data_IF_367801929917
#
_entry.id   IF_367801929917
#
_cell.length_a   1.000
_cell.length_b   1.000
_cell.length_c   1.000
_cell.angle_alpha   90.00
_cell.angle_beta   90.00
_cell.angle_gamma   90.00
#
_symmetry.space_group_name_H-M   'P 1'
#
loop_
_entity.id
_entity.type
_entity.pdbx_description
1 polymer ?
#
# COMPACT_ATOMS: atom_id res chain seq x y z
N UNK A 1 -40.71 21.73 17.18
CA UNK A 1 -40.34 20.64 17.66
C UNK A 1 -38.75 21.00 17.67
N UNK A 2 -38.85 20.98 18.91
CA UNK A 2 -36.91 21.47 19.56
C UNK A 2 -36.19 20.77 19.19
N UNK A 3 -34.99 21.13 18.44
CA UNK A 3 -33.82 20.06 18.42
C UNK A 3 -32.87 19.94 19.77
N UNK A 4 -33.10 19.04 20.10
CA UNK A 4 -32.51 18.94 21.17
C UNK A 4 -30.64 17.95 20.48
N UNK A 5 -29.92 18.94 20.54
CA UNK A 5 -28.69 19.05 20.37
C UNK A 5 -27.76 18.10 21.78
N UNK A 6 -27.74 16.50 21.61
CA UNK A 6 -26.80 16.24 22.69
C UNK A 6 -25.61 16.95 23.34
N UNK A 7 -25.11 17.11 24.06
CA UNK A 7 -23.87 17.48 24.41
C UNK A 7 -22.99 16.24 23.62
N UNK A 8 -21.45 16.08 23.44
CA UNK A 8 -20.39 15.65 23.31
C UNK A 8 -19.93 14.85 24.97
N UNK A 9 -20.40 13.81 24.73
CA UNK A 9 -19.96 12.92 25.80
C UNK A 9 -18.43 13.27 26.70
N UNK A 10 -17.86 13.98 27.61
CA UNK A 10 -16.30 14.23 27.45
C UNK A 10 -15.20 12.78 28.16
N UNK A 11 -16.27 11.70 27.98
CA UNK A 11 -15.71 10.29 28.76
C UNK A 11 -14.79 9.20 27.59
N UNK A 12 -15.26 10.11 25.89
CA UNK A 12 -14.35 9.01 25.11
C UNK A 12 -13.11 9.34 25.28
N UNK A 13 -12.07 8.49 25.53
CA UNK A 13 -10.95 8.97 25.24
C UNK A 13 -11.00 8.39 23.65
N UNK A 14 -10.43 9.78 22.67
CA UNK A 14 -9.79 9.73 21.62
C UNK A 14 -9.02 8.38 20.91
N UNK A 15 -9.62 7.74 20.22
CA UNK A 15 -8.72 6.38 19.45
C UNK A 15 -7.36 6.61 18.97
N UNK A 16 -6.87 5.33 19.26
CA UNK A 16 -5.15 5.83 19.26
C UNK A 16 -4.81 5.73 17.96
N UNK A 17 -3.65 6.98 17.66
CA UNK A 17 -2.75 7.45 16.49
C UNK A 17 -2.14 6.44 16.24
N UNK A 18 -1.66 6.68 14.91
CA UNK A 18 -0.85 5.50 14.03
C UNK A 18 0.36 5.00 15.54
N UNK A 19 1.26 5.79 15.65
CA UNK A 19 2.18 5.65 16.78
C UNK A 19 1.70 4.68 17.94
N UNK A 20 0.92 4.95 18.68
CA UNK A 20 0.14 4.47 19.84
C UNK A 20 -0.17 3.10 19.36
N UNK A 21 -0.78 2.55 18.25
CA UNK A 21 -1.26 1.40 17.57
C UNK A 21 0.08 0.69 17.23
N UNK A 22 1.26 1.41 16.22
CA UNK A 22 1.89 0.32 16.23
C UNK A 22 2.75 0.13 17.28
N UNK A 23 2.93 0.67 18.54
CA UNK A 23 3.39 0.30 19.40
C UNK A 23 2.98 -1.08 20.86
N UNK A 24 1.77 -0.94 20.18
CA UNK A 24 0.52 -2.10 20.88
C UNK A 24 1.11 -3.58 20.00
N UNK A 25 0.52 -3.40 18.53
CA UNK A 25 0.89 -4.32 17.57
C UNK A 25 1.22 -4.32 16.38
N UNK A 26 0.54 -5.02 15.62
CA UNK A 26 0.65 -4.82 13.93
C UNK A 26 -0.68 -3.62 13.51
N UNK A 27 -0.02 -3.02 12.67
CA UNK A 27 -0.97 -2.00 11.81
C UNK A 27 -1.00 -2.48 10.41
N UNK A 28 -1.92 -2.94 9.79
CA UNK A 28 -2.50 -3.15 8.39
C UNK A 28 -2.57 -1.73 7.72
N UNK A 29 -1.96 -2.04 6.86
CA UNK A 29 -2.24 -0.75 5.45
C UNK A 29 -2.42 -1.32 4.34
N UNK A 30 -3.78 -0.89 3.67
CA UNK A 30 -3.80 -1.27 1.89
C UNK A 30 -3.24 -0.89 1.36
N UNK A 31 -2.23 -0.73 0.07
CA UNK A 31 -1.73 0.29 -1.06
C UNK A 31 -2.17 -0.40 -2.15
N UNK A 32 -2.18 -0.15 -3.62
CA UNK A 32 -2.07 -0.68 -4.61
C UNK A 32 -3.43 -0.96 -5.45
N UNK A 33 -4.00 0.54 -5.34
CA UNK A 33 -5.13 0.69 -5.92
C UNK A 33 -5.34 0.71 -7.11
N UNK A 34 -4.31 1.24 -7.54
CA UNK A 34 -4.14 1.53 -9.28
C UNK A 34 -4.72 -0.01 -10.40
N UNK A 35 -3.69 -1.19 -9.33
CA UNK A 35 -4.19 -2.66 -10.14
C UNK A 35 -5.43 -2.84 -10.36
N UNK A 36 -6.08 -2.98 -8.63
CA UNK A 36 -7.34 -3.24 -8.72
C UNK A 36 -8.03 -2.35 -9.22
N UNK A 37 -8.26 -1.44 -9.58
CA UNK A 37 -9.17 -0.40 -10.23
C UNK A 37 -8.94 -0.77 -11.95
N UNK A 38 -7.74 -1.30 -12.36
CA UNK A 38 -7.35 -0.83 -13.51
C UNK A 38 -7.99 -2.34 -14.07
N UNK A 39 -7.91 -4.02 -13.43
CA UNK A 39 -7.89 -5.47 -13.24
C UNK A 39 -10.51 -4.75 -13.24
N UNK A 40 -10.68 -3.81 -12.44
CA UNK A 40 -12.40 -3.70 -12.61
C UNK A 40 -12.55 -3.04 -13.56
N UNK A 41 -11.81 -2.42 -14.65
CA UNK A 41 -12.22 -1.32 -15.72
C UNK A 41 -12.66 -0.08 -15.78
N UNK A 42 -11.98 0.68 -14.27
CA UNK A 42 -12.45 2.02 -13.87
C UNK A 42 -10.97 2.64 -14.15
N UNK A 43 -9.88 1.99 -14.52
CA UNK A 43 -8.49 2.97 -15.02
C UNK A 43 -7.28 2.44 -15.87
N UNK A 44 -6.87 3.34 -16.30
CA UNK A 44 -6.51 3.16 -17.67
C UNK A 44 -4.87 2.77 -17.40
N UNK A 45 -4.66 1.67 -17.68
CA UNK A 45 -3.50 1.44 -17.91
C UNK A 45 -1.84 2.48 -18.44
N UNK A 46 -0.95 2.14 -17.66
CA UNK A 46 0.09 3.64 -18.42
C UNK A 46 -0.13 5.00 -17.86
N UNK A 47 -1.50 4.92 -17.95
CA UNK A 47 -1.49 6.62 -17.25
C UNK A 47 -1.56 6.71 -15.89
N UNK A 48 -2.18 5.67 -15.39
CA UNK A 48 -2.10 5.06 -13.62
C UNK A 48 -2.79 6.60 -12.96
N UNK A 49 -3.58 7.65 -13.37
CA UNK A 49 -3.88 8.65 -12.48
C UNK A 49 -5.63 8.51 -11.79
N UNK A 50 -5.65 9.19 -10.32
CA UNK A 50 -6.51 9.02 -9.97
C UNK A 50 -7.96 9.60 -9.95
N UNK A 51 -8.35 9.48 -11.46
CA UNK A 51 -9.24 10.14 -12.06
C UNK A 51 -10.63 9.66 -11.55
N UNK A 52 -10.64 8.04 -11.12
CA UNK A 52 -11.76 7.68 -10.70
C UNK A 52 -12.03 7.78 -9.40
N UNK A 53 -12.04 9.04 -8.69
CA UNK A 53 -12.37 9.39 -7.65
C UNK A 53 -13.26 10.67 -8.19
N UNK A 54 -13.35 11.03 -8.76
CA UNK A 54 -14.35 11.82 -9.59
C UNK A 54 -15.49 11.04 -10.64
N UNK A 55 -14.59 10.31 -11.34
CA UNK A 55 -15.38 9.65 -12.49
C UNK A 55 -16.50 8.60 -11.94
N UNK A 56 -15.44 7.59 -10.90
CA UNK A 56 -16.24 6.45 -10.56
C UNK A 56 -16.67 6.47 -8.94
N UNK A 57 -16.74 7.60 -8.03
CA UNK A 57 -16.34 7.46 -6.48
C UNK A 57 -16.79 6.35 -6.22
N UNK A 58 -17.75 5.71 -6.16
CA UNK A 58 -18.60 4.71 -5.51
C UNK A 58 -18.04 3.47 -6.13
N UNK A 59 -17.25 3.32 -7.28
CA UNK A 59 -16.44 1.79 -6.96
C UNK A 59 -15.21 2.65 -5.95
N UNK A 60 -14.19 3.53 -6.18
CA UNK A 60 -13.16 3.83 -5.25
C UNK A 60 -13.58 3.83 -3.75
N UNK A 61 -14.83 3.91 -3.44
CA UNK A 61 -15.47 3.83 -2.24
C UNK A 61 -15.92 2.77 -2.08
N UNK A 62 -16.13 1.39 -2.80
CA UNK A 62 -16.48 -0.08 -2.50
C UNK A 62 -15.04 -1.12 -2.66
N UNK A 63 -14.04 -0.50 -2.96
CA UNK A 63 -12.54 -1.07 -2.85
C UNK A 63 -12.12 -0.63 -1.88
N UNK A 64 -12.29 0.66 -0.97
CA UNK A 64 -11.42 1.17 0.32
C UNK A 64 -12.43 0.31 1.12
N UNK A 65 -13.80 0.38 1.16
CA UNK A 65 -14.53 -1.29 2.08
C UNK A 65 -13.96 -2.38 2.45
N UNK A 66 -13.72 -2.68 0.93
CA UNK A 66 -13.29 -4.23 0.67
C UNK A 66 -12.02 -4.51 0.98
N UNK A 67 -11.13 -3.51 1.68
CA UNK A 67 -10.20 -3.35 2.07
C UNK A 67 -10.04 -3.41 3.51
N UNK A 68 -10.69 -2.75 4.33
CA UNK A 68 -11.22 -2.41 5.54
C UNK A 68 -11.85 -3.82 6.10
N UNK A 69 -13.09 -4.23 5.87
CA UNK A 69 -13.42 -5.57 5.12
C UNK A 69 -12.38 -6.47 5.41
N UNK A 70 -11.31 -6.25 4.92
CA UNK A 70 -10.02 -7.43 5.15
C UNK A 70 -9.02 -7.23 6.09
N UNK A 71 -9.48 -6.00 6.66
CA UNK A 71 -8.27 -5.77 7.84
C UNK A 71 -7.62 -4.40 7.93
N UNK A 72 -8.16 -3.29 6.76
CA UNK A 72 -7.03 -2.16 6.96
C UNK A 72 -7.41 -1.32 8.05
N UNK A 73 -6.63 -1.17 8.83
CA UNK A 73 -6.74 0.11 9.88
C UNK A 73 -6.52 1.29 9.39
N UNK A 74 -5.71 1.22 8.09
CA UNK A 74 -6.02 2.66 8.02
C UNK A 74 -6.73 2.81 6.16
N UNK A 75 -7.12 3.75 5.99
CA UNK A 75 -8.12 3.87 4.55
C UNK A 75 -6.81 4.89 4.12
N UNK A 76 -5.85 4.96 3.07
CA UNK A 76 -5.45 5.63 2.28
C UNK A 76 -6.51 6.29 1.28
N UNK A 77 -5.77 7.54 0.81
CA UNK A 77 -6.39 8.22 0.03
C UNK A 77 -5.76 7.93 -1.43
N UNK A 78 -6.72 7.60 -2.30
CA UNK A 78 -5.75 7.07 -3.62
C UNK A 78 -5.69 8.04 -4.75
N UNK A 79 -3.96 9.09 -4.05
CA UNK A 79 -3.97 10.17 -5.03
C UNK A 79 -2.24 9.75 -5.38
N UNK A 80 -2.11 8.65 -5.49
CA UNK A 80 -0.97 8.05 -6.34
C UNK A 80 -0.79 8.54 -7.60
N UNK A 81 0.33 9.19 -8.20
CA UNK A 81 0.17 9.70 -9.59
C UNK A 81 -0.60 11.42 -9.21
N UNK A 82 -1.42 11.71 -8.38
CA UNK A 82 -2.16 12.41 -8.23
C UNK A 82 -1.47 13.98 -8.03
N UNK A 83 0.15 14.05 -9.00
CA UNK A 83 0.88 15.22 -8.66
C UNK A 83 0.99 16.15 -9.98
N UNK A 84 1.14 17.28 -9.49
CA UNK A 84 0.84 18.58 -10.83
C UNK A 84 1.91 17.76 -12.34
N UNK A 85 3.08 17.35 -11.70
CA UNK A 85 3.51 16.87 -12.89
C UNK A 85 2.97 15.83 -13.77
N UNK A 86 2.63 14.86 -12.82
CA UNK A 86 2.13 13.88 -13.79
C UNK A 86 0.72 14.30 -14.42
N UNK A 87 -0.13 14.85 -14.12
CA UNK A 87 -1.21 15.70 -14.54
C UNK A 87 -0.76 16.61 -15.49
N UNK A 88 0.23 17.20 -16.02
CA UNK A 88 0.49 17.94 -16.80
C UNK A 88 1.15 17.30 -18.07
N UNK A 89 1.45 16.22 -17.69
CA UNK A 89 2.11 15.05 -18.71
C UNK A 89 1.07 14.53 -19.46
N UNK A 90 -0.35 14.35 -19.04
CA UNK A 90 -1.63 13.73 -19.50
C UNK A 90 -1.92 15.06 -19.97
N UNK A 91 -2.01 16.37 -19.87
CA UNK A 91 -2.65 17.07 -19.98
C UNK A 91 -4.24 17.65 -19.71
N UNK A 92 -3.83 17.28 -18.23
CA UNK A 92 -4.90 17.48 -17.01
C UNK A 92 -4.73 17.99 -16.06
N UNK A 93 -4.00 18.95 -15.64
CA UNK A 93 -4.10 19.79 -14.17
C UNK A 93 -5.16 20.33 -13.74
N UNK A 94 -6.05 20.71 -14.61
CA UNK A 94 -7.35 21.05 -14.19
C UNK A 94 -7.63 20.52 -13.08
N UNK A 95 -7.47 19.21 -13.23
CA UNK A 95 -8.34 17.86 -12.46
C UNK A 95 -7.55 17.92 -10.74
N UNK A 96 -6.21 18.76 -11.01
CA UNK A 96 -5.39 18.29 -10.33
C UNK A 96 -6.10 18.23 -8.59
N UNK A 97 -6.38 19.08 -7.83
CA UNK A 97 -6.94 19.63 -6.83
C UNK A 97 -8.19 19.39 -6.38
N UNK A 98 -9.35 19.19 -7.65
CA UNK A 98 -11.10 18.46 -7.51
C UNK A 98 -10.54 17.03 -7.24
N UNK A 99 -9.75 16.30 -7.69
CA UNK A 99 -9.09 14.92 -7.69
C UNK A 99 -8.07 14.75 -6.19
N UNK A 100 -7.44 15.62 -5.67
CA UNK A 100 -7.10 15.04 -4.51
C UNK A 100 -8.03 15.18 -3.66
N UNK A 101 -8.74 16.34 -3.66
CA UNK A 101 -10.02 16.57 -2.86
C UNK A 101 -10.78 15.57 -2.13
N UNK A 102 -11.27 14.92 -3.86
CA UNK A 102 -12.14 14.07 -3.52
C UNK A 102 -11.91 12.56 -3.33
N UNK A 103 -10.44 12.05 -3.62
CA UNK A 103 -10.11 10.91 -3.14
C UNK A 103 -9.94 11.13 -1.76
N UNK A 104 -9.46 12.04 -0.67
CA UNK A 104 -9.36 12.33 0.71
C UNK A 104 -10.80 12.50 1.37
N UNK A 105 -11.78 13.01 1.00
CA UNK A 105 -12.96 13.06 1.24
C UNK A 105 -13.83 11.52 1.20
N UNK A 106 -13.55 10.76 0.01
CA UNK A 106 -13.88 9.15 -0.34
C UNK A 106 -13.25 8.16 0.93
N UNK A 107 -11.84 8.68 1.04
CA UNK A 107 -10.83 7.92 2.02
C UNK A 107 -11.81 8.09 3.66
N UNK A 108 -12.37 9.82 4.47
CA UNK A 108 -12.44 10.10 4.85
C UNK A 108 -13.66 9.45 5.46
N UNK A 109 -14.94 9.68 4.40
CA UNK A 109 -16.15 9.11 4.32
C UNK A 109 -16.44 7.54 4.87
N UNK A 110 -14.95 6.76 4.47
CA UNK A 110 -14.79 5.38 4.68
C UNK A 110 -14.58 5.24 5.79
N UNK A 111 -13.30 5.56 5.88
CA UNK A 111 -12.67 5.80 7.62
C UNK A 111 -13.97 5.74 8.56
N UNK A 112 -14.61 6.58 8.19
CA UNK A 112 -16.03 7.02 9.45
C UNK A 112 -16.52 6.12 9.70
N UNK A 113 -16.86 4.75 8.95
CA UNK A 113 -17.78 3.56 9.05
C UNK A 113 -17.24 3.04 9.95
N UNK A 114 -16.28 2.83 10.50
CA UNK A 114 -15.82 1.85 11.52
C UNK A 114 -14.77 2.83 12.20
N UNK A 115 -15.51 2.57 13.39
CA UNK A 115 -14.72 3.60 14.41
C UNK A 115 -13.76 2.91 14.62
N UNK A 116 -12.63 4.01 14.72
CA UNK A 116 -11.06 4.25 14.89
C UNK A 116 -10.15 3.91 13.59
N UNK A 117 -10.72 3.86 12.49
CA UNK A 117 -9.83 3.73 11.22
C UNK A 117 -9.50 4.92 11.16
N UNK A 118 -7.95 5.04 10.49
CA UNK A 118 -7.28 6.27 10.37
C UNK A 118 -7.32 6.54 8.66
N UNK A 119 -7.50 7.66 8.20
CA UNK A 119 -7.07 7.84 7.12
C UNK A 119 -5.73 8.68 6.91
N UNK A 120 -4.90 8.39 5.81
CA UNK A 120 -3.94 8.52 5.41
C UNK A 120 -3.83 9.40 3.91
N UNK A 121 -3.16 10.60 3.87
CA UNK A 121 -2.47 11.05 2.49
C UNK A 121 -1.64 10.94 1.92
N UNK A 122 -1.61 10.93 1.15
CA UNK A 122 -0.33 9.89 0.54
C UNK A 122 0.38 11.02 -0.58
N UNK A 123 1.06 11.04 -0.67
CA UNK A 123 2.30 11.58 -1.43
C UNK A 123 3.39 10.53 -2.39
N UNK A 124 3.49 10.58 -3.33
CA UNK A 124 4.13 9.31 -3.55
C UNK A 124 5.67 10.30 -4.79
N UNK A 125 6.57 9.30 -4.93
CA UNK A 125 7.89 10.07 -6.13
C UNK A 125 6.79 11.11 -7.26
N UNK A 126 7.93 11.81 -7.62
CA UNK A 126 7.21 12.99 -8.83
C UNK A 126 7.32 12.57 -9.89
N UNK A 127 8.79 11.65 -10.32
CA UNK A 127 9.14 11.39 -11.57
C UNK A 127 9.78 12.44 -12.11
N UNK A 128 10.12 13.70 -11.26
CA UNK A 128 10.26 15.18 -12.04
C UNK A 128 12.25 15.41 -11.08
N UNK A 129 12.11 14.43 -10.05
CA UNK A 129 13.36 14.83 -8.83
C UNK A 129 14.71 14.65 -9.79
N UNK A 130 15.23 15.83 -10.09
CA UNK A 130 16.89 15.47 -10.27
C UNK A 130 17.79 16.13 -9.14
N UNK A 131 18.78 15.14 -8.77
CA UNK A 131 19.55 15.39 -7.40
C UNK A 131 21.03 16.62 -8.02
N UNK A 132 20.60 17.22 -9.55
CA UNK A 132 21.51 18.12 -10.23
C UNK A 132 20.96 19.27 -10.34
N UNK A 133 19.71 19.40 -10.56
CA UNK A 133 18.70 20.01 -10.65
C UNK A 133 18.14 20.79 -9.92
N UNK A 134 18.30 21.93 -8.85
CA UNK A 134 18.16 22.85 -8.16
C UNK A 134 16.21 23.57 -7.99
N UNK A 135 16.33 23.68 -9.51
CA UNK A 135 14.81 24.18 -10.06
C UNK A 135 13.96 23.01 -9.89
N UNK A 136 13.90 21.66 -10.29
CA UNK A 136 13.12 20.65 -10.27
C UNK A 136 12.94 20.53 -8.76
N UNK A 137 14.11 20.58 -8.05
CA UNK A 137 13.93 20.51 -6.41
C UNK A 137 12.94 21.01 -6.07
N UNK A 138 13.14 22.26 -6.38
CA UNK A 138 12.11 23.63 -5.81
C UNK A 138 10.99 23.00 -6.33
N UNK A 139 10.31 23.09 -7.12
CA UNK A 139 9.02 22.25 -7.89
C UNK A 139 8.38 21.33 -7.24
N UNK A 140 9.22 19.87 -7.17
CA UNK A 140 9.10 18.45 -6.58
C UNK A 140 8.69 19.36 -5.00
N UNK A 141 9.27 20.05 -4.34
CA UNK A 141 8.60 20.46 -3.09
C UNK A 141 7.56 21.39 -3.22
N UNK A 142 7.25 21.85 -3.99
CA UNK A 142 5.73 22.77 -4.04
C UNK A 142 4.74 21.83 -4.18
N UNK A 143 5.02 20.45 -5.30
CA UNK A 143 3.95 19.93 -5.19
C UNK A 143 3.79 18.95 -3.75
N UNK A 144 4.49 18.53 -3.35
CA UNK A 144 4.30 18.06 -1.93
C UNK A 144 3.37 18.87 -0.66
N UNK A 145 3.97 20.07 -0.99
CA UNK A 145 3.22 21.12 0.14
C UNK A 145 2.11 21.46 -0.36
N UNK A 146 1.20 21.12 -1.63
CA UNK A 146 0.31 21.40 -2.22
C UNK A 146 -0.33 20.38 -1.57
N UNK A 147 0.07 18.82 -2.03
CA UNK A 147 -0.90 17.72 -1.70
C UNK A 147 -0.82 17.33 -0.23
N UNK A 148 0.56 17.85 0.43
CA UNK A 148 0.29 17.44 1.81
C UNK A 148 -0.76 18.27 2.62
N UNK A 149 -0.87 19.97 1.78
CA UNK A 149 -1.77 21.02 2.61
C UNK A 149 -3.18 20.35 2.37
N UNK A 150 -3.28 19.78 1.24
CA UNK A 150 -5.28 19.19 1.29
C UNK A 150 -5.17 18.30 1.89
N UNK A 151 -3.94 17.26 2.09
CA UNK A 151 -4.64 15.94 3.22
C UNK A 151 -4.84 16.75 4.39
N UNK A 152 -4.38 18.00 4.90
CA UNK A 152 -3.95 18.20 6.08
C UNK A 152 -5.76 18.87 6.58
N UNK A 153 -6.18 19.31 5.13
CA UNK A 153 -7.23 20.34 5.28
C UNK A 153 -8.44 19.53 5.12
N UNK A 154 -8.03 18.02 4.58
CA UNK A 154 -9.38 16.92 4.97
C UNK A 154 -9.53 16.45 5.72
N UNK A 155 -8.74 16.32 6.76
CA UNK A 155 -8.58 15.87 8.17
C UNK A 155 -7.52 14.41 7.96
N UNK A 156 -7.05 14.68 7.46
CA UNK A 156 -6.01 13.59 7.12
C UNK A 156 -5.25 12.64 8.66
N UNK A 157 -5.46 11.97 9.28
CA UNK A 157 -4.66 11.46 10.31
C UNK A 157 -3.07 11.66 10.26
N UNK A 158 -2.56 11.17 9.33
CA UNK A 158 -0.89 10.79 8.84
C UNK A 158 -0.87 11.08 7.50
N UNK A 159 0.24 11.07 7.20
CA UNK A 159 0.79 11.45 6.17
C UNK A 159 1.47 10.13 5.40
N UNK A 160 1.38 9.25 4.53
CA UNK A 160 2.34 8.34 3.57
C UNK A 160 3.04 8.69 2.81
N UNK A 161 3.97 8.55 2.35
CA UNK A 161 4.98 9.08 1.56
C UNK A 161 5.39 7.81 1.00
N UNK A 162 5.35 7.34 -0.32
CA UNK A 162 5.60 5.74 -0.63
C UNK A 162 6.56 5.74 -2.23
N UNK A 163 7.40 4.68 -2.20
CA UNK A 163 8.13 4.31 -3.40
C UNK A 163 8.73 5.37 -4.02
N UNK A 164 9.22 6.15 -2.82
CA UNK A 164 10.45 7.07 -3.12
C UNK A 164 11.55 5.95 -4.07
N UNK A 165 12.55 6.20 -5.26
CA UNK A 165 13.83 5.97 -5.80
C UNK A 165 15.07 6.29 -5.83
N UNK A 166 14.49 7.85 -5.49
CA UNK A 166 15.88 8.43 -4.72
C UNK A 166 15.88 8.93 -3.78
N UNK A 167 17.11 9.08 -2.63
CA UNK A 167 17.06 9.42 -1.28
C UNK A 167 16.66 11.00 -1.05
N UNK A 168 17.01 11.82 -1.81
CA UNK A 168 17.32 13.02 -1.61
C UNK A 168 15.34 13.44 -1.81
N UNK A 169 14.64 13.13 -2.70
CA UNK A 169 13.43 13.26 -2.66
C UNK A 169 12.83 12.71 -1.90
N UNK A 170 12.57 11.41 -1.27
CA UNK A 170 12.46 11.09 0.25
C UNK A 170 12.99 11.87 0.91
N UNK A 171 14.04 12.52 1.41
CA UNK A 171 14.21 13.76 2.65
C UNK A 171 13.04 14.86 2.50
N UNK A 172 13.30 15.35 0.96
CA UNK A 172 12.14 16.45 0.66
C UNK A 172 10.88 16.21 1.02
N UNK A 173 10.20 15.06 0.90
CA UNK A 173 8.82 14.80 0.66
C UNK A 173 8.72 14.50 2.55
N UNK A 174 9.89 13.99 3.32
CA UNK A 174 9.71 14.00 4.90
C UNK A 174 10.01 15.63 5.37
N UNK A 175 10.88 16.13 5.02
CA UNK A 175 10.46 17.61 5.58
C UNK A 175 9.12 18.27 5.39
N UNK A 176 8.52 18.06 4.60
CA UNK A 176 7.36 18.73 3.64
C UNK A 176 6.16 18.33 4.99
N UNK A 177 5.86 16.60 4.92
CA UNK A 177 5.15 15.95 5.53
C UNK A 177 5.32 16.44 7.65
N UNK A 178 6.51 16.19 7.62
CA UNK A 178 6.43 16.69 9.37
C UNK A 178 6.06 18.03 9.18
N UNK A 179 6.78 19.08 8.63
CA UNK A 179 5.59 20.27 9.05
C UNK A 179 4.58 20.57 9.24
N UNK A 180 3.40 19.52 8.68
CA UNK A 180 2.19 19.61 9.45
C UNK A 180 1.83 19.12 10.11
N UNK A 181 3.02 18.18 10.97
CA UNK A 181 2.87 17.89 12.74
C UNK A 181 2.08 16.59 12.93
N UNK A 182 1.55 15.99 11.71
CA UNK A 182 1.56 14.49 11.51
C UNK A 182 1.93 13.56 11.53
N UNK A 183 1.64 12.30 12.11
CA UNK A 183 2.88 11.25 11.99
C UNK A 183 2.88 10.82 10.75
N UNK A 184 4.10 10.43 10.47
CA UNK A 184 5.01 10.25 8.89
C UNK A 184 5.49 8.80 8.66
N UNK A 185 4.87 7.97 7.50
CA UNK A 185 5.33 7.01 7.03
C UNK A 185 6.21 7.07 5.54
N UNK A 186 7.33 7.05 5.64
CA UNK A 186 8.28 6.87 4.44
C UNK A 186 8.71 5.99 3.98
N UNK A 187 8.15 5.32 2.89
CA UNK A 187 8.86 4.26 1.98
C UNK A 187 9.66 4.48 0.99
N UNK A 188 10.65 3.39 0.87
CA UNK A 188 11.52 3.23 -0.46
C UNK A 188 10.92 2.68 -1.49
N UNK A 189 11.41 2.96 -2.37
CA UNK A 189 11.28 1.53 -3.55
C UNK A 189 12.63 1.27 -4.38
N UNK A 190 13.84 0.98 -3.99
CA UNK A 190 15.05 0.68 -4.85
C UNK A 190 14.52 -0.09 -5.94
N UNK A 191 15.04 0.62 -7.06
CA UNK A 191 15.10 -0.75 -8.76
C UNK A 191 15.93 -1.89 -8.04
N UNK A 192 16.32 -2.62 -9.38
CA UNK A 192 17.28 -3.84 -9.32
C UNK A 192 18.32 -3.68 -8.50
N UNK A 193 18.83 -2.70 -8.42
CA UNK A 193 20.27 -2.74 -7.37
C UNK A 193 20.11 -2.65 -5.93
N UNK A 194 21.89 -2.23 -5.29
CA UNK A 194 21.50 -2.21 -3.93
C UNK A 194 21.28 -0.88 -3.15
N UNK A 195 21.10 0.01 -3.90
CA UNK A 195 21.22 1.58 -3.73
C UNK A 195 20.15 2.24 -4.45
N UNK A 196 19.86 3.40 -3.81
CA UNK A 196 18.81 4.50 -4.18
C UNK A 196 19.32 4.90 -5.50
N UNK A 197 18.85 5.62 -7.03
CA UNK A 197 19.18 6.31 -7.75
C UNK A 197 20.30 7.35 -7.92
N UNK A 198 20.58 7.84 -6.46
CA UNK A 198 21.42 9.00 -6.13
C UNK A 198 22.60 8.71 -5.64
N UNK A 199 22.85 6.84 -5.72
CA UNK A 199 23.72 6.07 -4.90
C UNK A 199 23.78 5.99 -3.43
N UNK A 200 22.96 6.03 -2.68
CA UNK A 200 22.80 6.29 -1.33
C UNK A 200 22.12 4.61 -1.19
N UNK A 201 23.07 3.93 -0.03
CA UNK A 201 22.15 2.63 0.24
C UNK A 201 20.78 2.78 1.10
N UNK A 202 20.11 1.53 0.59
CA UNK A 202 18.80 1.39 0.69
C UNK A 202 18.62 1.56 2.66
N UNK A 203 19.48 0.68 3.22
CA UNK A 203 19.67 0.65 5.02
C UNK A 203 19.65 2.34 5.15
N UNK A 204 21.17 3.14 4.85
CA UNK A 204 21.15 4.59 5.14
C UNK A 204 19.95 5.44 4.44
N UNK A 205 19.16 5.22 3.39
CA UNK A 205 18.69 5.89 3.24
C UNK A 205 17.21 5.79 4.55
N UNK A 206 16.97 5.03 4.63
CA UNK A 206 16.15 4.82 6.06
C UNK A 206 16.24 5.26 7.50
N UNK A 207 17.93 4.97 7.90
CA UNK A 207 18.20 5.68 8.57
C UNK A 207 18.27 7.08 8.34
N UNK A 208 18.40 7.51 7.55
CA UNK A 208 18.29 9.35 7.07
C UNK A 208 17.04 9.76 7.37
N UNK A 209 16.56 9.19 7.05
CA UNK A 209 14.24 9.30 6.97
C UNK A 209 14.75 8.98 8.48
N UNK A 210 14.90 8.19 9.59
CA UNK A 210 14.43 8.31 11.08
C UNK A 210 15.44 9.49 11.58
N UNK A 211 16.05 9.69 11.33
CA UNK A 211 16.86 10.87 12.15
C UNK A 211 16.40 12.20 11.44
N UNK A 212 15.72 12.54 10.70
CA UNK A 212 14.82 13.57 9.58
C UNK A 212 13.36 13.60 10.87
N UNK A 213 13.43 12.26 11.54
CA UNK A 213 11.86 12.32 12.08
C UNK A 213 10.60 11.71 11.89
N UNK A 214 10.74 10.72 10.76
CA UNK A 214 9.70 9.68 10.28
C UNK A 214 9.22 8.75 11.35
N UNK A 215 7.78 8.56 11.34
CA UNK A 215 7.56 7.76 12.29
C UNK A 215 7.37 6.24 12.28
N UNK A 216 7.91 6.19 11.04
CA UNK A 216 7.78 4.57 10.17
C UNK A 216 8.50 4.91 9.08
N UNK A 217 9.65 4.00 8.62
CA UNK A 217 10.78 3.85 7.57
C UNK A 217 10.17 2.55 7.01
N UNK A 218 10.50 2.61 5.38
CA UNK A 218 10.21 1.05 5.19
C UNK A 218 10.22 0.74 3.48
N UNK A 219 10.24 -0.38 3.55
CA UNK A 219 10.09 -0.71 1.66
C UNK A 219 8.66 -0.85 1.42
N UNK A 220 8.11 -0.23 0.03
CA UNK A 220 7.27 -0.72 -0.72
C UNK A 220 7.03 -0.91 -1.98
N UNK A 221 6.19 -1.49 -2.64
CA UNK A 221 6.20 -1.44 -4.28
C UNK A 221 7.74 -2.34 -4.90
N UNK A 222 7.79 -2.23 -6.04
CA UNK A 222 8.78 -2.82 -7.04
C UNK A 222 9.32 -3.97 -6.40
N UNK A 223 9.55 -4.79 -5.33
CA UNK A 223 10.14 -5.96 -4.87
C UNK A 223 8.92 -6.56 -4.47
N UNK A 224 9.09 -8.22 -4.92
CA UNK A 224 8.16 -9.14 -4.44
C UNK A 224 8.55 -9.66 -3.18
N UNK A 225 7.76 -10.49 -2.16
CA UNK A 225 8.14 -11.19 -0.67
C UNK A 225 9.78 -11.78 -0.53
N UNK A 226 10.33 -12.42 -1.41
CA UNK A 226 11.55 -13.24 -1.63
C UNK A 226 12.65 -12.19 -1.64
N UNK A 227 12.45 -11.14 -2.28
CA UNK A 227 13.49 -9.97 -2.58
C UNK A 227 13.56 -8.58 -2.08
N UNK A 228 12.43 -8.64 -1.10
CA UNK A 228 12.42 -7.27 0.17
C UNK A 228 12.57 -7.73 1.15
N UNK A 229 12.38 -9.10 2.00
CA UNK A 229 12.51 -9.42 3.08
C UNK A 229 14.15 -8.83 3.77
N UNK A 230 15.43 -9.96 2.61
CA UNK A 230 16.79 -9.98 3.09
C UNK A 230 16.70 -8.16 3.26
N UNK A 231 16.58 -6.81 2.35
CA UNK A 231 16.51 -6.03 2.75
C UNK A 231 15.76 -5.00 4.05
N UNK A 232 14.12 -5.76 4.22
CA UNK A 232 13.93 -5.96 5.65
C UNK A 232 14.12 -5.98 7.24
N UNK A 233 15.04 -7.02 6.83
CA UNK A 233 15.77 -7.80 8.14
C UNK A 233 16.95 -6.52 8.33
N UNK A 234 17.81 -6.11 7.01
CA UNK A 234 19.08 -5.00 7.39
C UNK A 234 18.44 -3.57 8.35
N UNK A 235 17.35 -3.02 7.80
CA UNK A 235 16.18 -2.05 8.05
C UNK A 235 16.21 -2.10 9.39
N UNK A 236 15.76 -3.59 9.93
CA UNK A 236 15.22 -3.51 10.74
C UNK A 236 16.18 -3.08 11.99
N UNK A 237 17.45 -3.91 11.90
CA UNK A 237 18.41 -3.68 12.75
C UNK A 237 18.99 -2.69 12.92
N UNK A 238 19.15 -1.60 11.85
CA UNK A 238 19.62 -0.60 11.38
C UNK A 238 19.08 0.68 12.11
N UNK A 239 17.62 0.32 12.49
CA UNK A 239 16.51 2.23 13.05
C UNK A 239 16.20 1.40 14.26
N UNK A 240 15.74 2.39 14.76
CA UNK A 240 14.51 2.16 16.11
C UNK A 240 13.83 2.23 16.19
N UNK A 241 13.25 3.29 15.31
CA UNK A 241 11.37 3.69 14.76
C UNK A 241 11.06 2.67 14.47
N UNK A 242 9.58 2.35 13.71
CA UNK A 242 8.81 1.55 13.28
C UNK A 242 9.06 1.40 12.05
N UNK A 243 8.92 -0.12 11.14
CA UNK A 243 9.47 -0.24 9.71
C UNK A 243 7.90 -0.54 9.12
N UNK A 244 7.89 -0.61 8.24
CA UNK A 244 7.00 -0.69 7.33
C UNK A 244 7.34 -1.67 5.86
N UNK A 245 6.79 -2.93 5.61
CA UNK A 245 6.64 -3.52 4.63
C UNK A 245 5.34 -4.00 3.63
N UNK A 246 5.98 -3.59 2.42
CA UNK A 246 4.55 -3.56 2.06
C UNK A 246 5.04 -3.81 -0.04
N UNK A 247 5.36 -5.34 0.33
CA UNK A 247 5.69 -5.89 -1.25
C UNK A 247 4.58 -5.67 -2.29
N UNK A 248 4.72 -6.05 -3.33
CA UNK A 248 4.57 -6.42 -4.61
C UNK A 248 4.07 -7.83 -4.45
N UNK A 249 2.57 -8.49 -4.38
CA UNK A 249 2.25 -9.74 -4.58
C UNK A 249 3.09 -10.48 -6.22
N UNK A 250 3.93 -10.46 -6.30
CA UNK A 250 4.61 -11.04 -7.07
C UNK A 250 6.14 -11.98 -7.34
N UNK A 251 6.21 -12.87 -7.27
CA UNK A 251 7.22 -13.78 -7.42
C UNK A 251 8.65 -12.91 -8.05
N UNK A 252 9.62 -12.11 -7.63
CA UNK A 252 10.32 -12.18 -7.87
C UNK A 252 11.64 -12.85 -7.41
N UNK A 253 12.74 -12.83 -8.33
CA UNK A 253 13.93 -13.12 -7.57
C UNK A 253 15.59 -12.64 -7.67
N UNK A 254 16.52 -12.79 -7.25
CA UNK A 254 17.43 -12.00 -7.25
C UNK A 254 18.21 -12.05 -8.86
N UNK A 255 17.46 -12.80 -10.07
CA UNK A 255 18.10 -12.60 -11.07
C UNK A 255 17.06 -11.63 -11.58
N UNK A 256 15.75 -11.51 -11.39
CA UNK A 256 14.85 -10.28 -11.52
C UNK A 256 13.69 -9.52 -10.43
N UNK A 257 14.75 -8.56 -9.76
CA UNK A 257 14.48 -8.59 -8.08
C UNK A 257 13.06 -7.33 -8.07
N UNK A 258 12.47 -7.18 -9.37
CA UNK A 258 11.89 -6.23 -9.45
C UNK A 258 10.71 -6.57 -10.61
N UNK A 259 9.19 -6.44 -9.96
CA UNK A 259 8.29 -6.84 -11.24
C UNK A 259 8.16 -6.10 -12.46
N UNK A 260 8.63 -4.96 -12.93
CA UNK A 260 8.99 -4.26 -14.23
C UNK A 260 9.78 -5.18 -15.25
N UNK A 261 10.69 -6.42 -15.02
CA UNK A 261 10.94 -7.31 -15.79
C UNK A 261 10.94 -9.10 -15.84
N UNK A 262 9.81 -8.73 -15.12
CA UNK A 262 9.60 -10.47 -14.53
C UNK A 262 9.52 -11.36 -15.99
N UNK A 263 10.20 -12.38 -16.50
CA UNK A 263 9.93 -13.40 -17.30
C UNK A 263 9.35 -14.89 -16.30
N UNK A 264 8.76 -15.55 -17.35
CA UNK A 264 8.33 -17.32 -17.22
C UNK A 264 9.80 -18.27 -17.67
N UNK A 265 10.74 -18.24 -16.75
CA UNK A 265 11.93 -19.27 -17.64
C UNK A 265 11.22 -20.49 -17.98
N UNK A 266 9.69 -20.59 -18.08
CA UNK A 266 9.32 -22.10 -18.45
C UNK A 266 8.49 -21.76 -19.79
N UNK A 267 8.95 -20.07 -20.03
CA UNK A 267 8.06 -19.66 -21.63
C UNK A 267 6.66 -19.87 -21.56
N UNK A 268 6.22 -20.28 -21.13
CA UNK A 268 3.85 -20.68 -21.19
C UNK A 268 3.56 -19.16 -21.15
N UNK A 269 4.23 -17.66 -20.74
CA UNK A 269 3.43 -17.05 -20.52
C UNK A 269 3.27 -16.15 -22.16
N UNK A 270 1.92 -15.72 -22.04
CA UNK A 270 2.25 -14.99 -23.00
C UNK A 270 2.71 -13.62 -22.71
N UNK A 271 3.62 -12.78 -23.51
CA UNK A 271 4.18 -11.33 -22.91
C UNK A 271 2.60 -10.87 -23.29
N UNK A 272 2.95 -9.11 -23.10
CA UNK A 272 1.47 -8.42 -23.55
C UNK A 272 2.35 -8.04 -24.65
N UNK A 273 1.30 -7.10 -25.56
CA UNK A 273 1.51 -6.86 -26.90
C UNK A 273 2.63 -5.88 -27.10
N UNK A 274 3.49 -5.25 -26.02
CA UNK A 274 4.32 -4.49 -25.75
C UNK A 274 6.20 -5.18 -25.72
N UNK A 275 5.62 -6.36 -25.60
CA UNK A 275 6.39 -7.64 -25.59
C UNK A 275 7.39 -7.48 -23.78
N UNK A 276 6.57 -6.98 -22.89
CA UNK A 276 6.58 -6.98 -21.58
C UNK A 276 5.62 -7.77 -20.67
N UNK A 277 6.16 -7.59 -19.59
CA UNK A 277 4.81 -8.18 -18.49
C UNK A 277 4.71 -7.35 -17.76
N UNK A 278 5.05 -6.63 -17.14
CA UNK A 278 4.51 -5.12 -16.71
C UNK A 278 3.87 -4.51 -17.38
N UNK A 279 2.75 -3.58 -17.24
CA UNK A 279 1.85 -3.98 -16.06
C UNK A 279 0.88 -4.58 -16.03
N UNK A 280 0.56 -5.16 -17.63
CA UNK A 280 -0.98 -5.80 -17.96
C UNK A 280 -1.02 -6.98 -17.80
N UNK A 281 0.66 -8.23 -17.79
CA UNK A 281 0.55 -9.56 -17.88
C UNK A 281 1.45 -10.23 -17.28
N UNK A 282 1.13 -9.83 -15.56
CA UNK A 282 1.37 -10.29 -14.57
C UNK A 282 1.28 -11.20 -13.32
N UNK A 283 -0.22 -11.34 -14.05
CA UNK A 283 -1.04 -12.11 -13.13
C UNK A 283 -0.55 -13.93 -12.95
N UNK A 284 -0.12 -14.41 -14.44
CA UNK A 284 0.62 -15.85 -14.03
C UNK A 284 1.60 -15.55 -12.90
N UNK A 285 2.28 -14.82 -12.57
CA UNK A 285 3.65 -14.00 -11.88
C UNK A 285 2.95 -14.15 -10.63
N UNK A 286 1.99 -13.86 -10.05
CA UNK A 286 1.27 -13.46 -8.42
C UNK A 286 1.08 -14.48 -7.44
N UNK A 287 1.76 -13.80 -6.38
CA UNK A 287 2.31 -14.85 -5.43
C UNK A 287 0.68 -15.53 -5.20
N UNK A 288 0.66 -16.78 -4.36
CA UNK A 288 -0.57 -16.84 -3.92
C UNK A 288 -0.94 -16.88 -2.27
N UNK A 289 -2.00 -16.99 -1.83
CA UNK A 289 -2.07 -16.37 -0.39
C UNK A 289 -1.81 -16.81 0.11
N UNK A 290 -1.10 -18.08 0.66
CA UNK A 290 0.50 -18.45 1.54
C UNK A 290 1.42 -18.14 1.30
N UNK A 291 2.37 -17.27 0.42
CA UNK A 291 3.11 -17.02 -0.27
C UNK A 291 3.22 -15.68 0.56
N UNK A 292 2.19 -14.82 0.56
CA UNK A 292 1.88 -13.32 1.11
C UNK A 292 1.64 -13.37 2.86
N UNK A 293 1.44 -14.47 3.42
CA UNK A 293 1.39 -15.29 4.65
C UNK A 293 2.20 -15.32 5.14
N UNK A 294 3.12 -16.34 4.16
CA UNK A 294 4.47 -16.39 5.28
C UNK A 294 5.28 -15.22 5.34
N UNK A 295 5.29 -14.44 4.12
CA UNK A 295 5.94 -12.98 4.10
C UNK A 295 5.71 -12.23 5.55
N UNK A 296 4.58 -12.02 5.67
CA UNK A 296 3.93 -10.87 6.42
C UNK A 296 4.04 -11.84 7.96
N UNK A 297 4.12 -12.88 8.50
CA UNK A 297 4.51 -13.93 9.44
C UNK A 297 6.07 -13.54 9.51
N UNK A 298 7.09 -13.61 8.86
CA UNK A 298 8.75 -13.48 8.94
C UNK A 298 8.73 -12.24 8.94
N UNK A 299 7.97 -11.21 8.71
CA UNK A 299 8.26 -9.49 8.49
C UNK A 299 8.12 -8.88 9.95
N UNK A 300 6.88 -9.73 10.75
CA UNK A 300 6.51 -9.60 12.11
C UNK A 300 7.20 -9.96 12.97
N UNK A 301 7.70 -11.52 12.69
CA UNK A 301 8.84 -11.93 13.85
C UNK A 301 9.93 -11.56 13.71
N UNK A 302 10.30 -10.88 13.08
CA UNK A 302 11.39 -9.54 13.30
C UNK A 302 11.13 -8.13 14.03
N UNK A 303 10.01 -8.14 14.09
CA UNK A 303 9.58 -6.41 15.23
C UNK A 303 9.21 -6.14 13.53
N UNK A 304 8.75 -6.18 12.63
CA UNK A 304 8.72 -5.21 11.63
C UNK A 304 6.35 -5.50 11.43
N UNK A 305 6.07 -4.27 12.05
CA UNK A 305 4.46 -3.90 12.42
C UNK A 305 3.70 -3.16 11.87
N UNK A 306 4.21 -2.78 10.19
CA UNK A 306 3.33 -2.02 9.74
C UNK A 306 3.48 -2.29 8.41
N UNK A 307 2.66 -2.93 8.31
CA UNK A 307 2.42 -4.42 7.17
C UNK A 307 1.28 -4.18 5.97
N UNK A 308 1.37 -4.50 4.93
CA UNK A 308 0.57 -4.85 3.87
C UNK A 308 0.66 -4.94 2.45
N UNK A 309 0.31 -5.05 1.30
CA UNK A 309 0.21 -5.32 -0.73
C UNK A 309 -0.03 -4.29 -0.78
N UNK A 310 1.20 -3.73 -1.44
CA UNK A 310 1.63 -2.71 -2.81
C UNK A 310 1.12 -3.32 -4.07
N UNK A 311 1.38 -2.69 -5.21
CA UNK A 311 0.32 -2.84 -6.46
C UNK A 311 0.22 -4.54 -7.04
N UNK A 312 -1.10 -4.75 -7.07
CA UNK A 312 -1.04 -6.28 -7.26
C UNK A 312 -1.72 -6.41 -6.28
N UNK A 313 -2.40 -5.67 -5.16
CA UNK A 313 -3.05 -6.15 -3.92
C UNK A 313 -4.47 -6.32 -4.35
N UNK A 314 -4.99 -7.36 -3.39
CA UNK A 314 -6.61 -7.68 -3.38
C UNK A 314 -7.21 -7.45 -1.90
N UNK A 315 -8.25 -7.50 -1.74
CA UNK A 315 -8.86 -7.89 -0.53
C UNK A 315 -8.19 -9.32 0.28
N UNK A 316 -8.26 -10.11 -0.79
CA UNK A 316 -8.54 -12.01 -0.57
C UNK A 316 -6.59 -11.79 0.06
N UNK A 317 -5.56 -11.42 -0.46
CA UNK A 317 -4.31 -11.01 0.14
C UNK A 317 -3.74 -10.20 1.57
N UNK A 318 -4.32 -8.54 1.38
CA UNK A 318 -4.54 -8.15 2.84
C UNK A 318 -5.38 -8.73 3.99
N UNK A 319 -6.10 -9.59 3.52
CA UNK A 319 -6.86 -10.53 4.68
C UNK A 319 -5.78 -11.64 5.07
N UNK A 320 -5.28 -12.20 4.17
CA UNK A 320 -4.00 -13.39 4.74
C UNK A 320 -3.19 -12.25 5.48
N UNK A 321 -3.04 -10.97 4.97
CA UNK A 321 -1.78 -10.33 5.97
C UNK A 321 -2.09 -10.72 7.18
N UNK A 322 -3.15 -9.74 7.12
CA UNK A 322 -3.88 -9.80 8.83
C UNK A 322 -3.92 -11.21 9.59
N UNK A 323 -4.40 -12.12 8.93
CA UNK A 323 -4.66 -13.44 9.68
C UNK A 323 -3.53 -14.23 10.08
N UNK A 324 -1.94 -13.89 9.23
CA UNK A 324 -1.00 -14.33 9.46
C UNK A 324 0.15 -13.85 10.46
N UNK A 325 -0.41 -12.25 10.82
CA UNK A 325 -0.09 -11.47 12.42
C UNK A 325 -0.71 -11.62 13.55
N UNK A 326 -2.10 -12.69 13.26
CA UNK A 326 -2.62 -12.96 14.14
C UNK A 326 -3.71 -11.92 14.37
N UNK A 327 -4.29 -11.15 13.74
CA UNK A 327 -5.60 -10.68 12.94
C UNK A 327 -6.89 -11.44 13.31
N UNK A 328 -8.13 -10.83 13.41
CA UNK A 328 -9.27 -11.65 13.05
C UNK A 328 -10.28 -10.44 12.60
N UNK A 329 -10.12 -10.00 10.89
CA UNK A 329 -10.81 -9.36 10.42
C UNK A 329 -12.50 -9.57 10.00
N UNK A 330 -13.65 -8.63 9.89
CA UNK A 330 -14.60 -9.19 9.34
C UNK A 330 -15.01 -10.54 8.36
N UNK A 331 -13.50 -10.10 7.19
CA UNK A 331 -13.74 -11.19 5.81
C UNK A 331 -12.87 -12.47 7.14
N UNK A 332 -12.79 -12.49 8.01
CA UNK A 332 -11.99 -14.02 8.32
C UNK A 332 -12.83 -14.90 8.64
N UNK A 333 -14.03 -14.40 8.76
CA UNK A 333 -15.41 -15.47 9.03
C UNK A 333 -15.63 -16.17 7.60
N UNK A 334 -15.16 -15.87 6.47
CA UNK A 334 -14.96 -16.42 5.26
C UNK A 334 -13.25 -16.95 4.50
N UNK A 335 -12.65 -17.26 5.59
CA UNK A 335 -11.27 -18.29 5.68
C UNK A 335 -11.53 -19.46 4.78
N UNK A 336 -10.35 -20.08 4.92
CA UNK A 336 -10.74 -21.00 3.73
C UNK A 336 -10.82 -22.38 4.95
N UNK A 337 -12.40 -23.36 4.95
CA UNK A 337 -12.71 -24.38 5.10
C UNK A 337 -12.80 -25.37 4.23
N UNK A 338 -11.68 -26.52 3.82
CA UNK A 338 -11.44 -27.37 3.03
C UNK A 338 -12.62 -28.76 3.48
N UNK A 339 -12.38 -28.61 4.74
CA UNK A 339 -13.36 -30.03 5.65
C UNK A 339 -14.30 -30.28 4.91
N UNK A 340 -15.32 -29.21 4.50
CA UNK A 340 -16.49 -29.34 3.52
C UNK A 340 -16.50 -29.49 1.83
N UNK A 341 -15.72 -29.18 1.63
CA UNK A 341 -15.18 -29.29 0.57
C UNK A 341 -15.67 -30.50 -0.59
N UNK A 342 -16.56 -30.86 -1.69
CA UNK A 342 -16.96 -31.91 -2.09
C UNK A 342 -16.35 -32.90 -2.14
N UNK A 343 -15.45 -32.18 -2.94
CA UNK A 343 -14.10 -33.37 -3.80
C UNK A 343 -12.72 -33.91 -2.61
N UNK A 344 -12.10 -32.99 -2.11
CA UNK A 344 -10.79 -32.96 -1.06
C UNK A 344 -11.63 -32.83 0.36
N UNK A 345 -12.78 -32.41 0.62
CA UNK A 345 -13.11 -32.72 2.09
C UNK A 345 -13.05 -33.92 3.01
N UNK A 346 -12.49 -34.29 4.29
CA UNK A 346 -12.29 -35.02 5.18
C UNK A 346 -13.91 -35.41 5.92
N UNK A 347 -15.07 -33.97 6.15
CA UNK A 347 -16.39 -34.32 6.85
C UNK A 347 -16.86 -35.31 6.06
N UNK A 348 -17.28 -35.95 7.61
CA UNK A 348 -17.95 -37.77 7.57
C UNK A 348 -19.29 -37.59 6.79
N UNK A 349 -20.01 -36.44 6.97
CA UNK A 349 -21.30 -36.32 6.10
C UNK A 349 -21.28 -36.36 4.62
N UNK A 350 -20.29 -36.29 4.20
CA UNK A 350 -19.91 -35.99 2.77
C UNK A 350 -19.89 -37.29 2.32
N UNK A 351 -21.09 -37.73 1.20
CA UNK A 351 -20.85 -39.27 0.70
C UNK A 351 -19.78 -39.97 0.10
N UNK A 352 -19.61 -41.11 0.54
CA UNK A 352 -18.67 -41.84 0.33
C UNK A 352 -17.75 -41.51 -1.44
N UNK A 353 -18.88 -42.08 -2.55
CA UNK A 353 -18.47 -41.89 -3.67
C UNK A 353 -17.97 -40.39 -4.52
N UNK A 354 -18.04 -39.33 -3.62
CA UNK A 354 -17.71 -38.08 -3.86
C UNK A 354 -15.95 -37.72 -3.11
N UNK A 355 -16.25 -38.12 -1.74
CA UNK A 355 -14.90 -38.55 -1.48
C UNK A 355 -13.69 -39.46 -2.24
N UNK A 356 -14.44 -40.47 -2.68
CA UNK A 356 -13.54 -40.97 -3.42
C UNK A 356 -12.97 -40.42 -4.96
N UNK A 357 -13.68 -39.52 -5.29
CA UNK A 357 -13.24 -38.51 -6.74
C UNK A 357 -11.99 -37.55 -6.02
N UNK A 358 -11.74 -37.10 -4.71
CA UNK A 358 -10.38 -36.70 -4.74
C UNK A 358 -9.30 -37.50 -4.45
N UNK A 359 -9.18 -38.73 -4.46
CA UNK A 359 -7.83 -39.81 -4.52
C UNK A 359 -7.46 -40.19 -5.77
N UNK A 360 -8.41 -39.75 -7.01
CA UNK A 360 -8.11 -40.49 -7.94
C UNK A 360 -7.81 -39.12 -8.78
N UNK A 361 -7.58 -38.02 -8.64
CA UNK A 361 -6.52 -36.68 -9.06
C UNK A 361 -5.78 -36.56 -9.00
#
# INVERSE_FOLDING_TARGET
MTDTHTPNDPTTTPAPGLVERLDEGPVICAEGFLFELERRGYLTAGEFVPEVALEFPDALRALHRDFQRAGSDIVEAFTYNGHREKMRVIGKEELLEPLNRAALQIARSVADELPGNLVAGNISNSNLWDPSDPDAQREVRSMFEEMVGWAVEEGADLIVGETFYYAGEAQAALEIAKASGLPVVLTVAPMAGEQMRDDVGIVEVCQRLEQGGADVVGMNCFRGPATMLPWLRQIREAVSCHVAALPVPYRTTDAEPTFFNLTDDNGVMVPSPHGRTFPTALDPLSCNRYEVGAFAAEAYALGINYLGVCCGASPMLLRQVAEAVGLTTEASRFSENMQNHFMYGDNVRLPEHIKALGGTA
#
